data_IF_159791566447
#
_entry.id   IF_159791566447
#
_cell.length_a   1.000
_cell.length_b   1.000
_cell.length_c   1.000
_cell.angle_alpha   90.00
_cell.angle_beta   90.00
_cell.angle_gamma   90.00
#
_symmetry.space_group_name_H-M   'P 1'
#
loop_
_entity.id
_entity.type
_entity.pdbx_description
1 polymer ?
#
# COMPACT_ATOMS: atom_id res chain seq x y z
N UNK A 1 -0.06 2.12 -5.50
CA UNK A 1 -0.32 1.34 -6.52
C UNK A 1 0.71 1.50 -7.55
N UNK A 2 1.85 0.21 -7.79
CA UNK A 2 2.66 0.02 -8.81
C UNK A 2 2.10 -1.14 -9.57
N UNK A 3 2.51 -0.86 -10.69
CA UNK A 3 2.41 -1.46 -11.67
C UNK A 3 3.34 -2.79 -12.25
N UNK A 4 3.47 -4.40 -12.09
CA UNK A 4 3.90 -4.81 -12.71
C UNK A 4 5.10 -4.51 -14.02
N UNK A 5 6.10 -4.88 -13.41
CA UNK A 5 7.75 -4.48 -14.67
C UNK A 5 7.88 -3.08 -14.48
N UNK A 6 7.40 -2.20 -13.45
CA UNK A 6 7.53 -0.75 -13.34
C UNK A 6 9.07 0.13 -13.18
N UNK A 7 9.27 0.35 -14.15
CA UNK A 7 10.81 1.02 -14.32
C UNK A 7 10.97 2.58 -14.20
N UNK A 8 10.84 3.02 -12.56
CA UNK A 8 11.00 4.38 -12.44
C UNK A 8 12.23 4.15 -10.65
N UNK A 9 12.32 5.42 -10.88
CA UNK A 9 12.98 5.76 -8.76
C UNK A 9 12.65 5.19 -8.15
N UNK A 10 13.55 4.18 -6.96
CA UNK A 10 12.90 3.61 -6.11
C UNK A 10 13.92 4.12 -5.26
N UNK A 11 13.10 4.69 -4.16
CA UNK A 11 14.20 4.53 -3.01
C UNK A 11 14.03 3.32 -1.78
N UNK A 12 15.33 2.80 -1.79
CA UNK A 12 15.12 1.65 -0.88
C UNK A 12 16.08 1.63 0.97
N UNK A 13 15.19 1.23 2.01
CA UNK A 13 15.49 1.30 3.21
C UNK A 13 15.66 0.14 4.13
N UNK A 14 16.26 -0.34 5.28
CA UNK A 14 16.04 -1.47 5.49
C UNK A 14 15.12 -0.64 6.96
N UNK A 15 14.36 -1.89 7.98
CA UNK A 15 13.00 -0.86 8.77
C UNK A 15 12.94 -2.41 9.45
N UNK A 16 12.75 -2.82 10.62
CA UNK A 16 12.32 -3.62 11.53
C UNK A 16 11.49 -4.40 11.07
N UNK A 17 10.62 -3.48 11.14
CA UNK A 17 8.77 -4.54 10.74
C UNK A 17 8.80 -4.67 9.50
N UNK A 18 9.93 -4.65 8.35
CA UNK A 18 9.69 -5.34 7.33
C UNK A 18 10.27 -6.19 6.86
N UNK A 19 10.02 -7.41 6.70
CA UNK A 19 11.06 -8.54 6.40
C UNK A 19 11.69 -8.57 5.06
N UNK A 20 11.61 -7.58 4.43
CA UNK A 20 12.76 -7.26 2.85
C UNK A 20 12.43 -5.82 3.27
N UNK A 21 13.39 -5.61 2.20
CA UNK A 21 14.14 -3.88 2.06
C UNK A 21 12.63 -3.13 1.74
N UNK A 22 12.47 -2.49 2.54
CA UNK A 22 11.03 -1.10 2.24
C UNK A 22 11.37 -0.92 0.55
N UNK A 23 10.69 -0.77 -0.40
CA UNK A 23 10.61 -0.51 -1.37
C UNK A 23 10.01 1.09 -1.86
N UNK A 24 10.54 2.05 -1.74
CA UNK A 24 9.02 3.45 -1.96
C UNK A 24 9.23 4.10 -3.01
N UNK A 25 8.00 4.09 -3.86
CA UNK A 25 8.49 5.05 -5.04
C UNK A 25 7.87 6.77 -5.07
N UNK A 26 7.17 7.34 -3.89
CA UNK A 26 6.95 8.30 -3.85
C UNK A 26 7.15 8.39 -2.03
N UNK A 27 7.07 9.78 -2.03
CA UNK A 27 6.99 10.40 -0.61
C UNK A 27 5.99 9.87 0.26
N UNK A 28 4.53 9.83 -0.14
CA UNK A 28 3.55 9.74 1.12
C UNK A 28 4.06 7.92 1.54
N UNK A 29 4.32 6.90 0.79
CA UNK A 29 4.89 5.87 0.60
C UNK A 29 6.03 5.85 1.93
N UNK A 30 6.75 6.70 1.43
CA UNK A 30 7.91 6.53 2.34
C UNK A 30 7.65 7.52 4.03
N UNK A 31 6.78 8.30 4.39
CA UNK A 31 6.63 8.67 5.24
C UNK A 31 5.18 7.54 6.14
N UNK A 32 4.22 6.90 5.51
CA UNK A 32 3.89 5.98 6.32
C UNK A 32 4.70 5.15 6.21
N UNK A 33 5.34 4.01 6.09
CA UNK A 33 6.52 3.59 6.28
C UNK A 33 6.87 3.59 7.44
N UNK A 34 7.44 4.71 7.93
CA UNK A 34 8.17 5.71 8.74
C UNK A 34 7.02 5.37 9.88
N UNK A 35 5.87 5.62 9.63
CA UNK A 35 4.50 5.78 10.52
C UNK A 35 4.35 4.12 10.94
N UNK A 36 4.42 3.29 10.37
CA UNK A 36 4.43 1.62 10.76
C UNK A 36 5.37 1.17 11.38
N UNK A 37 6.59 1.55 11.26
CA UNK A 37 7.92 1.17 12.10
C UNK A 37 8.00 1.88 13.14
N UNK A 38 6.61 2.82 13.57
CA UNK A 38 6.71 3.48 15.14
C UNK A 38 5.27 2.96 15.59
N UNK A 39 4.78 2.78 14.77
CA UNK A 39 3.10 1.90 15.28
C UNK A 39 3.37 0.67 15.93
N UNK A 40 2.85 0.57 17.74
CA UNK A 40 3.14 -0.37 17.94
C UNK A 40 2.22 -1.50 18.07
N UNK A 41 0.87 -1.00 17.64
CA UNK A 41 0.12 -2.17 17.24
C UNK A 41 -0.04 -2.67 16.05
N UNK A 42 1.43 -2.23 14.89
CA UNK A 42 1.80 -3.01 13.95
C UNK A 42 2.93 -4.01 14.17
N UNK A 43 2.78 -5.13 14.20
CA UNK A 43 4.12 -5.84 14.31
C UNK A 43 4.60 -6.48 12.98
N UNK A 44 4.11 -6.10 11.66
CA UNK A 44 5.09 -6.84 10.75
C UNK A 44 4.20 -5.38 9.80
N UNK A 45 4.99 -5.35 8.54
CA UNK A 45 4.33 -4.87 7.07
C UNK A 45 5.07 -5.60 5.58
N UNK A 46 4.61 -5.54 5.06
CA UNK A 46 5.05 -5.84 3.53
C UNK A 46 4.82 -4.51 2.57
N UNK A 47 5.39 -4.39 1.58
CA UNK A 47 5.54 -3.20 0.92
C UNK A 47 5.43 -4.26 -0.88
N UNK A 48 4.29 -2.97 -1.12
CA UNK A 48 4.06 -3.07 -2.84
C UNK A 48 3.95 -4.84 -3.32
N UNK A 49 3.01 -5.10 -2.21
CA UNK A 49 2.26 -6.86 -2.46
C UNK A 49 1.32 -6.56 -3.83
N UNK A 50 2.31 -7.92 -4.84
CA UNK A 50 1.08 -8.02 -6.25
C UNK A 50 -0.36 -8.02 -5.92
N UNK A 51 -1.09 -7.82 -6.61
CA UNK A 51 -2.26 -8.35 -7.03
C UNK A 51 -2.41 -8.65 -8.39
N UNK A 52 -2.84 -9.71 -8.06
CA UNK A 52 -2.98 -10.77 -9.60
C UNK A 52 -4.47 -11.10 -10.07
N UNK A 53 -4.70 -11.22 -11.02
CA UNK A 53 -6.08 -11.80 -11.90
C UNK A 53 -7.29 -10.84 -11.52
N UNK A 54 -6.66 -9.29 -11.66
CA UNK A 54 -7.40 -8.21 -11.73
C UNK A 54 -7.62 -8.07 -13.38
N UNK A 55 -8.94 -7.19 -13.92
CA UNK A 55 -9.18 -7.13 -14.89
C UNK A 55 -8.59 -5.68 -15.29
N UNK A 56 -7.98 -5.10 -14.03
CA UNK A 56 -7.34 -3.82 -14.43
C UNK A 56 -5.55 -3.39 -14.79
N UNK A 57 -5.55 -5.32 -14.72
CA UNK A 57 -3.97 -5.54 -15.03
C UNK A 57 -3.36 -6.06 -13.77
N UNK A 58 -1.78 -6.43 -13.24
CA UNK A 58 -1.20 -6.42 -12.36
C UNK A 58 -0.81 -5.49 -11.72
N UNK A 59 -0.99 -5.36 -10.51
CA UNK A 59 -0.57 -3.83 -9.55
C UNK A 59 -0.66 -4.50 -8.43
N UNK A 60 0.78 -3.46 -7.67
CA UNK A 60 0.52 -3.75 -6.40
C UNK A 60 0.08 -2.82 -5.10
N UNK A 61 -0.60 -3.82 -4.01
CA UNK A 61 -0.81 -3.04 -2.67
C UNK A 61 0.46 -2.51 -2.52
N UNK A 62 -0.15 -0.80 -1.75
CA UNK A 62 1.23 -0.84 -1.14
C UNK A 62 1.71 -0.78 0.36
N UNK A 63 0.96 -0.92 1.17
CA UNK A 63 1.09 -1.59 2.11
C UNK A 63 0.64 -2.81 2.62
N UNK A 64 0.51 -3.89 3.10
CA UNK A 64 0.12 -5.26 3.60
C UNK A 64 0.37 -5.31 5.22
N UNK A 65 -0.03 -4.84 6.21
CA UNK A 65 0.47 -5.26 7.45
C UNK A 65 -0.31 -5.88 8.66
N UNK A 66 0.24 -6.48 9.62
CA UNK A 66 -0.16 -7.31 10.73
C UNK A 66 -0.16 -6.62 11.89
N UNK A 67 -1.51 -6.44 12.21
CA UNK A 67 -1.13 -5.86 13.57
C UNK A 67 -0.89 -7.23 14.34
N UNK A 68 -1.30 -6.45 16.01
CA UNK A 68 -0.66 -7.19 16.92
C UNK A 68 -1.91 -8.54 17.60
N UNK A 69 -2.92 -8.14 17.08
CA UNK A 69 -4.72 -9.10 17.18
C UNK A 69 -4.32 -10.13 16.09
N UNK A 70 -3.67 -10.22 15.38
CA UNK A 70 -3.70 -11.20 14.20
C UNK A 70 -4.31 -10.80 13.15
N UNK A 71 -5.24 -9.40 13.09
CA UNK A 71 -5.59 -8.91 11.67
C UNK A 71 -4.80 -8.21 10.37
N UNK A 72 -5.46 -8.90 9.46
CA UNK A 72 -4.71 -7.40 8.18
C UNK A 72 -5.03 -6.21 8.09
N UNK A 73 -4.08 -5.51 7.87
CA UNK A 73 -5.00 -4.09 7.32
C UNK A 73 -3.98 -3.50 6.48
N UNK A 74 -4.47 -3.04 5.08
CA UNK A 74 -4.32 -2.65 3.60
C UNK A 74 -4.64 -1.21 3.72
N UNK A 75 -3.14 -0.71 3.31
CA UNK A 75 -2.88 0.79 2.96
C UNK A 75 -2.77 1.10 1.57
N UNK A 76 -3.12 2.16 1.05
CA UNK A 76 -3.35 2.13 -0.62
C UNK A 76 -2.41 3.64 -0.69
N UNK A 77 -1.13 4.26 -1.36
CA UNK A 77 -1.05 5.70 -1.04
C UNK A 77 -0.84 5.81 -2.31
N UNK A 78 -2.15 7.23 -2.15
CA UNK A 78 -2.29 8.36 -3.35
C UNK A 78 -2.33 9.73 -2.90
N UNK A 79 -1.48 10.48 -3.93
CA UNK A 79 -1.87 11.94 -3.80
C UNK A 79 -2.72 12.15 -3.99
N UNK A 80 -3.81 13.08 -3.25
CA UNK A 80 -4.81 13.83 -3.25
C UNK A 80 -5.24 14.42 -4.33
N UNK A 81 -4.87 15.10 -5.15
CA UNK A 81 -4.94 15.29 -6.24
C UNK A 81 -4.80 14.28 -7.79
N UNK A 82 -5.03 13.31 -7.09
CA UNK A 82 -5.29 11.84 -8.04
C UNK A 82 -6.39 11.11 -7.80
N UNK A 83 -7.04 11.32 -6.51
CA UNK A 83 -8.18 10.55 -6.02
C UNK A 83 -9.58 10.65 -6.83
N UNK A 84 -9.51 11.78 -8.10
CA UNK A 84 -10.82 11.80 -8.51
C UNK A 84 -10.22 11.82 -10.05
N UNK A 85 -8.99 10.98 -10.22
CA UNK A 85 -8.68 10.31 -11.63
C UNK A 85 -9.44 9.29 -11.84
N UNK A 86 -10.23 8.84 -12.77
CA UNK A 86 -11.01 7.70 -13.18
C UNK A 86 -10.21 5.93 -12.96
N UNK A 87 -9.00 6.30 -13.74
CA UNK A 87 -8.37 5.23 -13.58
C UNK A 87 -7.25 5.09 -12.24
N UNK A 88 -7.26 6.24 -11.25
CA UNK A 88 -7.20 5.80 -9.79
C UNK A 88 -7.91 5.30 -9.18
N UNK A 89 -9.28 5.52 -9.30
CA UNK A 89 -10.69 5.29 -8.70
C UNK A 89 -10.89 3.80 -8.80
N UNK A 90 -10.70 3.36 -10.40
CA UNK A 90 -10.79 2.07 -10.71
C UNK A 90 -9.96 1.15 -10.50
N UNK A 91 -8.47 1.66 -9.98
CA UNK A 91 -8.01 0.81 -9.50
C UNK A 91 -7.76 0.75 -7.76
N UNK A 92 -8.39 1.94 -7.16
CA UNK A 92 -8.83 1.93 -5.52
C UNK A 92 -9.79 1.00 -5.45
N UNK A 93 -11.14 0.62 -6.31
CA UNK A 93 -11.93 -0.09 -6.15
C UNK A 93 -11.51 -1.53 -6.47
N UNK A 94 -11.08 -2.00 -7.53
CA UNK A 94 -10.33 -2.91 -7.38
C UNK A 94 -9.37 -4.03 -6.63
N UNK A 95 -8.58 -3.00 -5.75
CA UNK A 95 -7.74 -3.51 -4.87
C UNK A 95 -8.66 -3.44 -3.09
N UNK A 96 -9.63 -2.82 -3.44
CA UNK A 96 -10.50 -3.11 -2.30
C UNK A 96 -11.09 -4.35 -2.29
N UNK A 97 -12.15 -4.67 -3.52
CA UNK A 97 -12.50 -5.53 -3.88
C UNK A 97 -11.19 -7.00 -3.50
N UNK A 98 -10.71 -6.65 -4.03
CA UNK A 98 -9.46 -8.21 -3.90
C UNK A 98 -9.28 -8.31 -2.24
N UNK A 99 -8.83 -7.85 -1.95
CA UNK A 99 -8.50 -7.77 -0.42
C UNK A 99 -9.83 -8.20 0.36
N UNK A 100 -10.98 -7.34 0.45
CA UNK A 100 -12.43 -7.45 0.74
C UNK A 100 -13.06 -9.28 0.73
N UNK A 101 -12.42 -10.05 -0.59
CA UNK A 101 -12.79 -11.23 -1.20
C UNK A 101 -11.73 -12.16 -0.35
N UNK A 102 -11.21 -11.74 0.53
CA UNK A 102 -10.08 -12.80 1.33
C UNK A 102 -10.30 -12.53 2.60
N UNK A 103 -11.48 -11.75 3.02
CA UNK A 103 -11.25 -11.52 4.82
C UNK A 103 -10.90 -10.57 5.23
N UNK A 104 -10.16 -9.46 4.28
CA UNK A 104 -9.04 -8.17 5.34
C UNK A 104 -10.26 -7.27 4.29
N UNK A 105 -11.02 -6.91 5.88
CA UNK A 105 -11.97 -5.67 5.29
C UNK A 105 -11.29 -4.36 5.72
N UNK A 106 -10.40 -3.98 6.69
CA UNK A 106 -9.57 -3.31 6.82
C UNK A 106 -8.82 -2.83 5.71
N UNK A 107 -9.40 -2.05 5.03
CA UNK A 107 -8.70 -1.13 3.51
C UNK A 107 -9.16 -0.13 3.90
N UNK A 108 -7.76 0.94 3.34
CA UNK A 108 -7.77 2.20 3.57
C UNK A 108 -6.91 3.25 2.46
N UNK A 109 -7.32 4.41 2.21
CA UNK A 109 -6.31 4.90 1.55
C UNK A 109 -5.70 6.17 2.36
N UNK A 110 -4.54 6.09 1.91
CA UNK A 110 -3.59 7.36 3.10
C UNK A 110 -3.26 8.32 1.46
N UNK A 111 -3.32 10.05 1.72
CA UNK A 111 -3.11 10.64 1.53
C UNK A 111 -2.11 12.04 2.03
N UNK A 112 -1.91 12.61 1.10
CA UNK A 112 -0.42 13.89 1.23
C UNK A 112 -2.16 14.97 2.17
N UNK A 113 -1.43 15.80 3.14
CA UNK A 113 -2.56 16.90 3.79
C UNK A 113 -3.44 17.51 2.78
N UNK A 114 -4.48 18.62 3.09
CA UNK A 114 -5.12 18.84 2.69
C UNK A 114 -4.19 21.11 2.73
N UNK A 115 -4.20 21.28 1.48
CA UNK A 115 -3.35 22.09 1.31
C UNK A 115 -4.36 23.52 1.62
#
# INVERSE_FOLDING_TARGET
MIKKGFKGRCQKRQMKKCKEVVRTYGAIQLAYAERLEQEDSIIEFQCNVMLSGLEAGEYSSDFVCEKQNGDLMVRECVERRFLKKPMTVKLLDASREYWTRRGITDWGIVTDEER
#
